data_IF_968841312644
#
_entry.id   IF_968841312644
#
_cell.length_a   1.000
_cell.length_b   1.000
_cell.length_c   1.000
_cell.angle_alpha   90.00
_cell.angle_beta   90.00
_cell.angle_gamma   90.00
#
_symmetry.space_group_name_H-M   'P 1'
#
loop_
_entity.id
_entity.type
_entity.pdbx_description
1 polymer ?
#
# COMPACT_ATOMS: atom_id res chain seq x y z
N UNK A 1 -4.07 -12.44 21.99
CA UNK A 1 -2.78 -12.32 20.76
C UNK A 1 -2.46 -12.71 19.58
N UNK A 2 -2.25 -11.97 18.80
CA UNK A 2 -2.49 -12.84 17.45
C UNK A 2 -1.07 -13.67 17.30
N UNK A 3 -0.64 -14.93 16.36
CA UNK A 3 0.61 -15.30 16.15
C UNK A 3 0.88 -14.86 14.68
N UNK A 4 0.31 -14.12 13.72
CA UNK A 4 0.81 -13.80 11.93
C UNK A 4 1.73 -12.71 12.25
N UNK A 5 2.68 -12.53 11.63
CA UNK A 5 3.32 -11.18 11.46
C UNK A 5 2.47 -9.99 11.16
N UNK A 6 1.52 -9.61 10.70
CA UNK A 6 0.62 -8.34 10.94
C UNK A 6 -0.19 -8.12 12.42
N UNK A 7 0.36 -7.84 13.13
CA UNK A 7 -0.42 -7.40 14.50
C UNK A 7 -1.40 -6.42 14.56
N UNK A 8 -1.50 -5.40 14.17
CA UNK A 8 -2.06 -4.31 14.05
C UNK A 8 -3.60 -4.30 14.06
N UNK A 9 -4.53 -4.01 14.75
CA UNK A 9 -5.67 -4.17 15.12
C UNK A 9 -6.19 -3.76 13.92
N UNK A 10 -6.00 -2.87 13.68
CA UNK A 10 -6.75 -1.75 12.47
C UNK A 10 -6.66 -2.16 11.50
N UNK A 11 -5.54 -2.53 10.71
CA UNK A 11 -5.42 -3.36 9.56
C UNK A 11 -6.04 -4.64 9.58
N UNK A 12 -5.96 -5.47 10.55
CA UNK A 12 -6.49 -6.95 10.61
C UNK A 12 -7.60 -6.83 10.63
N UNK A 13 -8.30 -5.80 10.91
CA UNK A 13 -9.77 -5.62 10.96
C UNK A 13 -10.26 -5.31 9.38
N UNK A 14 -9.47 -4.40 8.55
CA UNK A 14 -9.83 -3.93 7.71
C UNK A 14 -9.72 -5.28 6.38
N UNK A 15 -9.00 -5.51 6.45
CA UNK A 15 -7.99 -6.95 6.13
C UNK A 15 -9.41 -7.79 5.90
N UNK A 16 -9.74 -8.51 7.17
CA UNK A 16 -11.04 -9.49 7.33
C UNK A 16 -12.17 -8.76 6.49
N UNK A 17 -12.60 -7.92 6.41
CA UNK A 17 -13.83 -7.23 5.56
C UNK A 17 -13.47 -6.95 4.31
N UNK A 18 -12.53 -7.02 3.74
CA UNK A 18 -12.12 -6.88 1.86
C UNK A 18 -13.00 -7.83 1.18
N UNK A 19 -14.03 -7.88 0.38
CA UNK A 19 -14.21 -8.58 -0.70
C UNK A 19 -13.50 -8.30 -1.26
N UNK A 20 -13.56 -9.81 -3.16
CA UNK A 20 -12.83 -9.59 -4.02
C UNK A 20 -12.85 -7.83 -5.03
N UNK A 21 -12.16 -7.62 -5.25
CA UNK A 21 -11.56 -6.46 -5.99
C UNK A 21 -11.58 -5.36 -5.36
N UNK A 22 -12.08 -5.42 -4.10
CA UNK A 22 -11.85 -3.91 -2.59
C UNK A 22 -10.64 -3.80 -2.56
N UNK A 23 -10.39 -2.44 -2.70
CA UNK A 23 -8.62 -1.75 -2.29
C UNK A 23 -8.21 -1.56 -0.85
N UNK A 24 -7.51 -1.51 -0.48
CA UNK A 24 -6.61 -0.76 0.06
C UNK A 24 -5.52 -0.01 -0.26
N UNK A 25 -4.73 1.63 0.25
CA UNK A 25 -3.81 2.14 -0.03
C UNK A 25 -2.68 2.08 0.82
N UNK A 26 -1.67 1.96 0.89
CA UNK A 26 -0.39 1.88 1.83
C UNK A 26 0.14 3.71 1.32
N UNK A 27 0.11 4.65 1.98
CA UNK A 27 0.78 6.04 1.46
C UNK A 27 1.96 5.94 2.31
N UNK A 28 2.99 6.99 1.70
CA UNK A 28 4.11 7.77 2.26
C UNK A 28 2.78 8.90 3.39
N UNK A 29 4.12 9.53 4.38
CA UNK A 29 3.54 10.40 5.22
C UNK A 29 2.55 11.76 4.25
N UNK A 30 2.69 11.96 3.25
CA UNK A 30 2.65 13.20 2.43
C UNK A 30 0.77 12.45 1.78
N UNK A 31 0.75 11.70 1.41
CA UNK A 31 -0.53 11.20 0.59
C UNK A 31 -1.77 12.05 0.92
N UNK A 32 -2.54 12.54 0.38
CA UNK A 32 -3.92 13.22 1.08
C UNK A 32 -4.73 11.69 1.04
N UNK A 33 -5.30 11.53 2.50
CA UNK A 33 -6.67 11.06 2.45
C UNK A 33 -7.67 11.16 2.78
N UNK A 34 -8.54 11.29 1.15
CA UNK A 34 -9.72 11.70 0.92
C UNK A 34 -10.77 11.64 2.09
N UNK A 35 -11.80 12.54 2.01
CA UNK A 35 -12.60 12.11 3.02
C UNK A 35 -13.50 10.93 2.92
N UNK A 36 -14.39 10.28 3.82
CA UNK A 36 -14.84 9.16 4.10
C UNK A 36 -14.08 7.82 3.67
N UNK A 37 -12.62 8.04 3.17
CA UNK A 37 -12.24 7.03 3.35
C UNK A 37 -11.13 6.56 4.80
N UNK A 38 -11.28 5.19 5.42
CA UNK A 38 -11.13 5.41 6.50
C UNK A 38 -9.34 5.42 6.93
N UNK A 39 -9.19 6.24 7.58
CA UNK A 39 -7.38 6.46 8.00
C UNK A 39 -6.69 6.07 8.89
N UNK A 40 -6.13 4.67 8.86
CA UNK A 40 -5.35 3.81 9.84
C UNK A 40 -3.65 4.95 9.86
N UNK A 41 -3.55 5.77 10.57
CA UNK A 41 -2.45 6.36 10.56
C UNK A 41 -1.19 5.97 11.93
N UNK A 42 -0.64 4.92 11.27
CA UNK A 42 0.93 4.29 11.73
C UNK A 42 2.30 5.53 12.00
N UNK A 43 1.63 6.52 11.41
CA UNK A 43 3.59 7.43 11.22
C UNK A 43 3.52 7.94 12.84
N UNK A 44 4.90 7.68 13.21
CA UNK A 44 5.56 8.30 14.62
C UNK A 44 6.34 9.37 14.39
N UNK A 45 7.33 9.05 13.49
CA UNK A 45 8.18 10.14 13.52
C UNK A 45 8.37 10.10 11.50
N UNK A 46 9.27 10.47 10.95
CA UNK A 46 10.26 10.58 9.96
C UNK A 46 10.85 9.23 9.87
N UNK A 47 10.13 8.35 8.78
CA UNK A 47 10.90 7.31 8.79
C UNK A 47 10.39 6.35 9.56
N UNK A 48 9.40 6.18 10.38
CA UNK A 48 9.05 5.40 11.07
C UNK A 48 7.59 5.14 11.51
N UNK A 49 7.05 3.92 10.70
CA UNK A 49 7.39 3.44 10.65
C UNK A 49 7.71 3.37 8.55
N UNK A 50 8.92 2.81 8.09
CA UNK A 50 9.46 2.56 7.10
C UNK A 50 7.95 2.15 6.01
N UNK A 51 8.01 2.48 4.41
CA UNK A 51 7.34 1.49 3.86
C UNK A 51 7.12 0.77 3.57
N UNK A 52 8.13 -0.31 2.90
CA UNK A 52 8.40 -1.60 2.84
C UNK A 52 8.10 -2.38 3.96
N UNK A 53 8.30 -2.27 4.88
CA UNK A 53 7.76 -3.34 6.42
C UNK A 53 6.50 -3.20 6.67
N UNK A 54 6.16 -2.13 6.19
CA UNK A 54 4.57 -2.26 6.65
C UNK A 54 3.59 -2.53 5.37
N UNK A 55 3.81 -2.66 4.24
CA UNK A 55 4.02 -3.34 2.62
C UNK A 55 3.99 -4.78 3.02
N UNK A 56 5.06 -5.37 3.44
CA UNK A 56 5.44 -6.52 3.74
C UNK A 56 4.37 -7.28 4.86
N UNK A 57 4.12 -6.83 5.72
CA UNK A 57 3.17 -7.25 6.72
C UNK A 57 1.66 -7.28 6.34
N UNK A 58 1.32 -5.86 5.58
CA UNK A 58 0.10 -6.30 5.48
C UNK A 58 -0.19 -7.52 4.26
N UNK A 59 0.71 -8.03 3.03
CA UNK A 59 0.35 -8.64 2.21
C UNK A 59 1.22 -10.26 2.54
N UNK A 60 1.33 -10.43 3.96
CA UNK A 60 1.22 -11.46 4.70
C UNK A 60 -0.04 -12.31 5.06
N UNK A 61 -1.16 -11.21 5.00
CA UNK A 61 -2.38 -11.50 5.29
C UNK A 61 -3.66 -11.14 4.29
N UNK A 62 -3.19 -10.32 3.28
CA UNK A 62 -3.65 -10.00 2.35
C UNK A 62 -3.64 -10.93 0.66
N UNK A 63 -4.47 -11.28 0.50
CA UNK A 63 -4.78 -12.19 -0.75
C UNK A 63 -4.64 -10.89 -1.90
N UNK A 64 -3.49 -10.53 -2.44
CA UNK A 64 -3.04 -9.33 -3.99
C UNK A 64 -3.44 -9.78 -4.97
N UNK A 65 -4.35 -9.10 -6.04
CA UNK A 65 -4.30 -9.87 -7.56
C UNK A 65 -3.71 -8.94 -8.72
N UNK A 66 -3.87 -7.38 -8.06
CA UNK A 66 -3.91 -6.45 -8.88
C UNK A 66 -2.58 -5.31 -7.33
N UNK A 67 -1.82 -5.00 -8.18
CA UNK A 67 -1.19 -3.56 -7.34
C UNK A 67 -1.13 -2.60 -8.48
N UNK A 68 -1.53 -1.46 -7.78
CA UNK A 68 -1.14 -0.27 -8.55
C UNK A 68 -0.36 0.59 -8.03
N UNK A 69 0.31 1.44 -8.52
CA UNK A 69 1.59 2.43 -8.06
C UNK A 69 1.69 3.52 -9.57
N UNK A 70 2.44 4.80 -8.66
CA UNK A 70 2.12 5.98 -9.62
C UNK A 70 3.91 5.76 -10.52
N UNK A 71 3.81 6.14 -11.89
CA UNK A 71 4.60 5.81 -12.70
C UNK A 71 5.81 6.54 -12.26
N UNK A 72 5.50 7.70 -11.59
CA UNK A 72 6.90 8.70 -10.99
C UNK A 72 7.86 7.85 -10.26
N UNK A 73 7.23 6.93 -9.43
CA UNK A 73 8.04 6.27 -8.60
C UNK A 73 9.56 6.10 -8.80
N UNK A 74 9.72 5.40 -9.99
CA UNK A 74 10.80 4.89 -10.23
C UNK A 74 11.87 6.22 -10.82
N UNK A 75 11.41 7.03 -11.07
CA UNK A 75 12.46 8.28 -11.53
C UNK A 75 12.16 9.45 -10.71
N UNK A 76 11.47 9.62 -9.40
CA UNK A 76 11.57 10.43 -8.28
C UNK A 76 12.86 11.08 -7.57
N UNK A 77 13.36 10.21 -7.36
CA UNK A 77 14.96 9.67 -6.57
C UNK A 77 15.71 8.43 -6.48
N UNK A 78 16.45 8.78 -6.32
CA UNK A 78 17.42 7.30 -5.82
C UNK A 78 16.53 6.14 -4.43
N UNK A 79 15.55 6.85 -3.68
CA UNK A 79 15.17 6.18 -2.60
C UNK A 79 13.55 5.69 -3.37
N UNK A 80 13.44 6.41 -4.05
CA UNK A 80 11.75 5.78 -4.91
C UNK A 80 12.39 4.77 -5.90
N UNK A 81 13.49 5.11 -6.50
CA UNK A 81 13.91 4.05 -7.48
C UNK A 81 14.04 2.49 -6.64
N UNK A 82 14.81 2.62 -5.10
CA UNK A 82 14.70 1.84 -4.12
C UNK A 82 13.79 0.96 -4.16
N UNK A 83 13.25 1.63 -3.54
CA UNK A 83 11.37 1.33 -2.90
C UNK A 83 10.31 0.66 -4.29
N UNK A 84 10.18 0.95 -5.33
CA UNK A 84 10.43 0.67 -6.98
C UNK A 84 10.77 -0.70 -6.97
N UNK A 85 12.17 -1.02 -7.20
CA UNK A 85 12.73 -2.18 -7.54
C UNK A 85 12.38 -3.38 -6.26
N UNK A 86 12.04 -2.87 -4.87
CA UNK A 86 11.55 -3.70 -3.64
C UNK A 86 10.10 -4.15 -4.10
N UNK A 87 9.13 -3.28 -4.34
CA UNK A 87 7.80 -3.76 -4.76
C UNK A 87 7.64 -4.58 -5.83
N UNK A 88 8.57 -4.29 -6.96
CA UNK A 88 8.96 -4.94 -8.22
C UNK A 88 9.51 -6.51 -7.76
N UNK A 89 10.75 -6.60 -6.81
CA UNK A 89 10.44 -7.84 -6.46
C UNK A 89 9.81 -8.64 -5.39
N UNK A 90 9.28 -8.28 -4.42
CA UNK A 90 8.08 -9.10 -3.84
C UNK A 90 6.53 -9.01 -4.68
N UNK A 91 6.57 -8.83 -6.07
CA UNK A 91 5.28 -8.68 -6.54
C UNK A 91 5.66 -9.58 -8.04
N UNK A 92 7.07 -9.03 -8.80
CA UNK A 92 7.43 -9.75 -10.21
C UNK A 92 7.37 -11.02 -10.15
N UNK A 93 7.64 -12.22 -9.35
CA UNK A 93 7.54 -13.50 -9.08
C UNK A 93 6.15 -14.04 -9.02
N UNK A 94 5.34 -13.30 -8.97
CA UNK A 94 3.88 -13.54 -8.19
C UNK A 94 2.94 -13.47 -9.71
N UNK A 95 2.04 -14.03 -9.99
CA UNK A 95 0.96 -14.12 -11.14
C UNK A 95 0.00 -12.36 -10.76
N UNK A 96 0.50 -11.51 -10.03
CA UNK A 96 -0.16 -10.03 -9.71
C UNK A 96 0.20 -9.46 -11.21
N UNK A 97 -1.37 -8.80 -11.08
CA UNK A 97 -0.53 -7.57 -12.25
C UNK A 97 -0.73 -6.11 -11.57
N UNK A 98 0.85 -5.85 -12.23
CA UNK A 98 1.07 -4.61 -11.90
C UNK A 98 0.94 -3.33 -12.61
N UNK A 99 0.24 -2.14 -12.07
CA UNK A 99 -0.53 -1.34 -13.14
C UNK A 99 0.29 0.20 -12.53
N UNK A 100 0.70 0.42 -13.96
CA UNK A 100 1.72 2.21 -13.66
C UNK A 100 0.42 3.15 -14.19
N UNK A 101 0.22 3.85 -13.53
CA UNK A 101 -0.80 5.09 -13.49
C UNK A 101 -0.29 6.74 -13.21
N UNK A 102 -0.54 7.83 -13.17
CA UNK A 102 0.03 8.79 -13.08
C UNK A 102 -0.29 9.33 -11.90
N UNK A 103 0.43 10.26 -11.35
CA UNK A 103 -0.19 10.51 -9.48
C UNK A 103 -1.20 10.94 -9.53
N UNK A 104 -2.02 11.80 -10.23
CA UNK A 104 -2.77 12.94 -10.19
C UNK A 104 -3.84 11.75 -10.41
N UNK A 105 -3.93 10.24 -11.22
CA UNK A 105 -4.82 9.13 -11.44
C UNK A 105 -4.71 8.41 -10.22
N UNK A 106 -3.83 8.57 -9.56
CA UNK A 106 -3.59 7.30 -8.19
C UNK A 106 -4.14 8.09 -7.32
N UNK A 107 -4.30 9.37 -7.05
CA UNK A 107 -4.81 10.29 -5.87
C UNK A 107 -6.88 10.13 -6.43
N UNK A 108 -6.95 10.30 -7.38
CA UNK A 108 -8.67 9.42 -7.70
C UNK A 108 -8.60 8.54 -7.61
N UNK A 109 -7.53 7.12 -7.94
CA UNK A 109 -7.88 5.96 -7.25
C UNK A 109 -8.47 5.73 -6.18
N UNK A 110 -7.42 6.22 -4.98
CA UNK A 110 -7.50 6.19 -3.68
C UNK A 110 -8.49 6.15 -2.97
N UNK A 111 -9.00 7.16 -3.73
CA UNK A 111 -11.13 7.84 -3.05
C UNK A 111 -11.81 6.27 -3.68
N UNK A 112 -11.72 5.37 -3.64
CA UNK A 112 -12.26 3.35 -3.67
C UNK A 112 -11.62 2.85 -2.85
N UNK A 113 -10.42 2.92 -1.79
CA UNK A 113 -9.58 2.57 -0.77
C UNK A 113 -10.99 2.36 -0.01
N UNK A 114 -10.91 0.85 0.90
CA UNK A 114 -11.49 1.44 2.12
C UNK A 114 -10.61 1.82 3.23
N UNK A 115 -9.89 2.03 3.15
CA UNK A 115 -8.57 2.38 3.95
C UNK A 115 -7.21 2.83 3.42
N UNK A 116 -6.99 4.29 3.92
CA UNK A 116 -5.55 4.47 3.76
C UNK A 116 -4.40 4.13 5.04
N UNK A 117 -3.52 3.43 4.83
CA UNK A 117 -3.04 3.27 6.10
C UNK A 117 -1.42 3.91 6.01
N UNK A 118 -1.48 4.93 6.40
CA UNK A 118 -0.34 5.95 6.78
C UNK A 118 0.92 5.55 6.87
N UNK A 119 1.95 5.90 6.64
CA UNK A 119 3.55 5.53 7.08
C UNK A 119 4.13 6.49 7.11
N UNK A 120 5.54 6.20 7.91
CA UNK A 120 6.34 7.81 8.17
C UNK A 120 7.03 7.88 7.54
N UNK A 121 6.65 6.97 5.87
CA UNK A 121 7.56 7.24 4.85
C UNK A 121 7.87 8.21 3.83
N UNK A 122 9.13 9.13 3.90
CA UNK A 122 9.45 10.27 3.19
C UNK A 122 10.14 10.34 2.16
N UNK A 123 9.63 8.84 0.97
CA UNK A 123 9.93 9.21 -0.20
C UNK A 123 9.27 9.44 -1.15
N UNK A 124 9.07 10.35 -1.97
CA UNK A 124 8.85 10.65 -3.15
C UNK A 124 7.83 9.78 -3.94
N UNK A 125 6.70 9.76 -3.91
CA UNK A 125 5.43 8.54 -4.48
C UNK A 125 5.68 7.12 -3.80
N UNK A 126 5.82 6.76 -2.93
CA UNK A 126 6.16 5.83 -1.95
C UNK A 126 4.62 5.09 -1.41
N UNK A 127 4.03 4.83 -2.52
CA UNK A 127 2.30 4.89 -2.62
C UNK A 127 1.96 3.80 -3.31
N UNK A 128 1.07 2.94 -2.59
CA UNK A 128 0.64 1.22 -3.87
C UNK A 128 -0.57 1.21 -3.23
N UNK A 129 -1.41 1.09 -4.16
CA UNK A 129 -3.09 0.00 -3.99
C UNK A 129 -2.30 -1.24 -4.13
N UNK A 130 -3.31 -1.74 -3.21
CA UNK A 130 -3.54 -3.42 -3.40
C UNK A 130 -5.11 -3.67 -3.80
N UNK A 131 -5.15 -4.61 -4.55
CA UNK A 131 -6.58 -4.37 -4.93
C UNK A 131 -6.72 -6.27 -4.18
N UNK A 132 -7.84 -6.63 -3.37
CA UNK A 132 -7.71 -7.89 -2.83
C UNK A 132 -7.92 -8.89 -3.93
N UNK A 133 -7.41 -10.09 -4.21
CA UNK A 133 -7.64 -11.11 -4.53
C UNK A 133 -8.49 -12.19 -4.48
N UNK A 134 -8.74 -13.35 -4.70
CA UNK A 134 -9.28 -14.94 -3.91
C UNK A 134 -8.63 -15.62 -3.77
N UNK A 135 -8.53 -16.51 -2.79
CA UNK A 135 -7.90 -17.73 -2.67
C UNK A 135 -8.86 -18.82 -3.04
N UNK A 136 -9.29 -19.20 -3.88
CA UNK A 136 -9.73 -20.15 -4.99
C UNK A 136 -9.81 -20.38 -6.15
#
# INVERSE_FOLDING_TARGET
MKKSLLLNSEISYVISKLGHTDTITIGDAGLPIPEGVERIDLSVSKGIPNFMPVLEAVVSELEVEEVTIAEELENASENSKKIYHEIMKLFGDRDIKINFISHEKFKEAVKKSKAVIRTGEFTPYANIILQSGVVF
#
